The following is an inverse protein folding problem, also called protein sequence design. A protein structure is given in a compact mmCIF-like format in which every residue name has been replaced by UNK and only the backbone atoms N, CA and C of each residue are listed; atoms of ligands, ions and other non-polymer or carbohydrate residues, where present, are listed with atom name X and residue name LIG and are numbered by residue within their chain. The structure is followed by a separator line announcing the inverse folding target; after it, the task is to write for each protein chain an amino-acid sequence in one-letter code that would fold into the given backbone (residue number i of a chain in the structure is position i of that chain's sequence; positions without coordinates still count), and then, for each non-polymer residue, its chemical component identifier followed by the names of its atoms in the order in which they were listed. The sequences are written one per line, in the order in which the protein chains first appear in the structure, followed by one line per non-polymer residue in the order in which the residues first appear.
data_IF_929169191282
#
_entry.id   IF_929169191282
#
_cell.length_a   1.000
_cell.length_b   1.000
_cell.length_c   1.000
_cell.angle_alpha   90.00
_cell.angle_beta   90.00
_cell.angle_gamma   90.00
#
_symmetry.space_group_name_H-M   'P 1'
#
loop_
_entity.id
_entity.type
_entity.pdbx_description
1 polymer ?
#
# COMPACT_ATOMS: atom_id res chain seq x y z
N UNK A 1 10.37 -13.08 -10.85
CA UNK A 1 9.73 -12.76 -12.33
C UNK A 1 8.74 -11.88 -12.54
N UNK A 2 7.61 -12.72 -12.76
CA UNK A 2 6.34 -12.78 -12.84
C UNK A 2 5.78 -12.42 -11.70
N UNK A 3 6.08 -13.08 -10.86
CA UNK A 3 5.24 -12.22 -9.16
C UNK A 3 5.67 -11.10 -9.08
N UNK A 4 6.86 -10.44 -9.61
CA UNK A 4 7.40 -9.31 -9.17
C UNK A 4 6.80 -7.83 -10.03
N UNK A 5 6.24 -8.91 -11.71
CA UNK A 5 5.94 -7.60 -12.04
C UNK A 5 4.24 -7.99 -12.14
N UNK A 6 3.45 -8.80 -11.57
CA UNK A 6 2.11 -8.91 -10.84
C UNK A 6 1.55 -8.27 -9.84
N UNK A 7 3.05 -7.72 -8.84
CA UNK A 7 2.96 -7.17 -7.72
C UNK A 7 3.26 -5.06 -8.45
N UNK A 8 3.75 -5.13 -9.57
CA UNK A 8 3.55 -4.00 -9.71
C UNK A 8 2.83 -3.25 -10.93
N UNK A 9 1.85 -4.46 -11.41
CA UNK A 9 0.29 -3.82 -11.97
C UNK A 9 -1.05 -3.35 -11.17
N UNK A 10 -0.65 -3.57 -9.98
CA UNK A 10 -1.81 -3.04 -8.86
C UNK A 10 -1.00 -1.13 -9.14
N UNK A 11 0.31 -1.21 -8.50
CA UNK A 11 0.67 0.22 -7.98
C UNK A 11 0.68 1.26 -9.35
N UNK A 12 0.89 0.30 -10.03
CA UNK A 12 1.12 1.32 -12.00
C UNK A 12 -0.70 1.94 -12.28
N UNK A 13 -1.35 0.80 -12.11
CA UNK A 13 -3.13 0.97 -12.23
C UNK A 13 -3.48 1.94 -11.32
N UNK A 14 -3.09 1.88 -10.45
CA UNK A 14 -3.87 3.14 -9.21
C UNK A 14 -2.98 3.96 -9.49
N UNK A 15 -1.95 4.17 -9.53
CA UNK A 15 -0.81 5.21 -10.31
C UNK A 15 -2.01 6.21 -11.20
N UNK A 16 -1.96 5.06 -12.67
CA UNK A 16 -3.05 5.83 -13.77
C UNK A 16 -4.26 5.79 -13.41
N UNK A 17 -4.84 5.49 -12.01
CA UNK A 17 -6.24 6.15 -11.83
C UNK A 17 -6.56 7.26 -11.36
N UNK A 18 -5.60 7.20 -10.38
CA UNK A 18 -4.81 8.97 -9.95
C UNK A 18 -5.05 9.94 -10.68
N UNK A 19 -4.04 9.56 -11.65
CA UNK A 19 -3.37 10.88 -12.74
C UNK A 19 -5.11 11.22 -13.80
N UNK A 20 -5.03 9.96 -14.39
CA UNK A 20 -6.56 10.13 -14.95
C UNK A 20 -7.48 11.01 -14.59
N UNK A 21 -7.64 11.11 -13.41
CA UNK A 21 -8.77 11.38 -12.81
C UNK A 21 -8.55 12.51 -12.09
N UNK A 22 -7.56 13.35 -12.26
CA UNK A 22 -6.94 14.47 -11.46
C UNK A 22 -8.40 15.34 -11.22
N UNK A 23 -9.13 16.20 -10.60
CA UNK A 23 -10.19 17.01 -11.21
C UNK A 23 -11.23 16.51 -11.66
N UNK A 24 -11.54 15.54 -11.53
CA UNK A 24 -12.98 14.76 -11.96
C UNK A 24 -13.85 14.04 -11.01
N UNK A 25 -13.55 15.25 -9.62
CA UNK A 25 -14.49 15.00 -8.25
C UNK A 25 -14.45 15.56 -7.65
N UNK A 26 -16.11 16.10 -7.84
CA UNK A 26 -16.31 17.89 -7.17
C UNK A 26 -16.70 17.72 -5.64
N UNK A 27 -16.57 15.95 -5.07
CA UNK A 27 -17.22 16.15 -3.92
C UNK A 27 -15.66 16.26 -2.69
N UNK A 28 -14.68 15.13 -3.45
CA UNK A 28 -13.42 15.37 -2.61
C UNK A 28 -12.16 15.21 -3.32
N UNK A 29 -11.70 16.23 -4.31
CA UNK A 29 -10.48 16.05 -4.65
C UNK A 29 -9.44 14.87 -4.20
N UNK A 30 -9.51 15.22 -3.01
CA UNK A 30 -8.18 14.34 -1.75
C UNK A 30 -8.03 13.10 -2.36
N UNK A 31 -9.22 12.50 -3.11
CA UNK A 31 -9.46 11.14 -3.29
C UNK A 31 -8.48 10.54 -4.13
N UNK A 32 -7.76 11.34 -5.91
CA UNK A 32 -6.89 10.97 -6.58
C UNK A 32 -5.79 11.24 -5.94
N UNK A 33 -5.38 12.27 -5.59
CA UNK A 33 -4.08 12.70 -4.71
C UNK A 33 -3.68 11.65 -3.56
N UNK A 34 -4.63 10.76 -2.89
CA UNK A 34 -4.03 10.32 -1.79
C UNK A 34 -3.80 8.90 -2.55
N UNK A 35 -4.90 8.24 -3.82
CA UNK A 35 -5.11 7.27 -4.82
C UNK A 35 -3.22 7.31 -5.44
N UNK A 36 -2.37 8.57 -5.97
CA UNK A 36 -1.37 9.00 -5.94
C UNK A 36 -0.63 8.70 -4.72
N UNK A 37 -0.44 9.06 -4.01
CA UNK A 37 0.59 8.61 -2.49
C UNK A 37 0.65 7.29 -2.17
N UNK A 38 -0.58 6.79 -2.16
CA UNK A 38 -0.68 5.28 -2.35
C UNK A 38 0.31 4.18 -2.88
N UNK A 39 0.19 4.58 -4.51
CA UNK A 39 0.83 4.22 -5.52
C UNK A 39 2.23 4.45 -5.37
N UNK A 40 2.24 5.67 -4.99
CA UNK A 40 4.31 5.80 -5.08
C UNK A 40 4.86 5.09 -4.05
N UNK A 41 3.86 4.99 -2.56
CA UNK A 41 4.38 4.11 -1.07
C UNK A 41 4.54 2.96 -1.61
N UNK A 42 3.28 2.17 -2.49
CA UNK A 42 3.70 0.95 -2.98
C UNK A 42 5.13 0.70 -3.51
N UNK A 43 5.29 1.72 -4.79
CA UNK A 43 6.40 1.58 -5.89
C UNK A 43 8.00 1.62 -4.79
N UNK A 44 7.91 2.89 -3.83
CA UNK A 44 9.16 2.74 -2.46
C UNK A 44 9.23 1.71 -1.67
N UNK A 45 8.19 0.72 -1.15
CA UNK A 45 7.84 -0.78 -0.70
C UNK A 45 8.39 -1.60 -1.61
N UNK A 46 8.79 -1.26 -2.99
CA UNK A 46 9.06 -2.73 -3.92
C UNK A 46 10.51 -2.37 -4.01
N UNK A 47 10.84 -1.04 -4.32
CA UNK A 47 12.39 -0.90 -4.41
C UNK A 47 13.23 -1.54 -3.28
N UNK A 48 12.64 -0.85 -1.79
CA UNK A 48 13.39 -1.06 -0.59
C UNK A 48 13.31 -2.76 -0.23
N UNK A 49 11.84 -3.59 -0.74
CA UNK A 49 12.50 -4.85 -0.95
C UNK A 49 13.03 -5.69 -1.38
N UNK A 50 13.44 -4.79 -2.54
CA UNK A 50 14.08 -5.51 -3.79
C UNK A 50 15.56 -5.41 -3.29
N UNK A 51 16.25 -4.21 -2.77
CA UNK A 51 17.05 -3.45 -2.27
C UNK A 51 17.53 -4.29 -1.03
N UNK A 52 17.36 -4.85 -0.33
CA UNK A 52 16.84 -5.55 0.84
C UNK A 52 17.35 -7.35 0.68
N UNK A 53 16.22 -7.57 -0.22
CA UNK A 53 16.60 -9.13 -0.96
C UNK A 53 18.36 -9.39 -1.72
N UNK A 54 18.71 -8.04 -2.32
CA UNK A 54 19.78 -7.86 -3.58
C UNK A 54 21.21 -8.08 -1.89
N UNK A 55 20.88 -7.18 -0.78
CA UNK A 55 22.00 -6.98 0.08
C UNK A 55 21.99 -8.73 0.30
N UNK A 56 20.73 -9.55 0.91
CA UNK A 56 20.75 -10.81 1.33
C UNK A 56 21.44 -11.48 0.80
N UNK A 57 21.00 -11.57 -0.84
CA UNK A 57 22.14 -12.46 -2.07
C UNK A 57 23.50 -12.46 -1.88
N UNK A 58 24.19 -11.03 -1.93
CA UNK A 58 25.68 -11.06 -2.09
C UNK A 58 25.77 -10.76 -1.16
N UNK A 59 25.39 -11.22 0.39
CA UNK A 59 26.43 -10.75 1.99
C UNK A 59 26.39 -12.12 2.65
N UNK A 60 25.93 -12.79 2.24
CA UNK A 60 25.77 -14.79 2.90
C UNK A 60 27.09 -14.51 3.93
N UNK A 61 28.39 -14.00 3.64
CA UNK A 61 29.63 -13.86 4.50
C UNK A 61 29.96 -12.53 5.73
N UNK A 62 28.82 -12.00 5.73
CA UNK A 62 29.11 -10.70 6.56
C UNK A 62 28.21 -10.19 7.58
N UNK A 63 26.81 -11.06 7.36
CA UNK A 63 26.17 -10.78 8.85
C UNK A 63 26.39 -11.05 10.14
N UNK A 64 26.91 -9.34 10.84
CA UNK A 64 25.46 -9.27 11.59
C UNK A 64 25.50 -7.95 11.86
N UNK A 65 26.27 -6.88 11.11
CA UNK A 65 26.73 -5.27 11.71
C UNK A 65 26.26 -4.22 10.70
N UNK A 66 25.96 -5.00 9.23
CA UNK A 66 26.12 -3.73 8.32
C UNK A 66 24.73 -2.61 8.50
N UNK A 67 25.37 -1.88 8.61
CA UNK A 67 24.16 -0.27 8.92
C UNK A 67 23.35 0.02 8.30
N UNK A 68 23.61 -0.67 7.11
CA UNK A 68 22.83 -0.57 5.82
C UNK A 68 21.59 -1.19 5.89
N UNK A 69 22.05 -2.74 6.34
CA UNK A 69 20.80 -3.91 5.77
C UNK A 69 19.47 -3.10 7.00
N UNK A 70 20.03 -2.92 8.15
CA UNK A 70 19.55 -2.50 9.24
C UNK A 70 18.66 -1.32 9.33
N UNK A 71 19.12 -0.33 8.60
CA UNK A 71 18.16 1.17 7.87
C UNK A 71 17.38 0.98 6.72
N UNK A 72 17.70 0.37 5.88
CA UNK A 72 16.84 -0.51 4.86
C UNK A 72 15.55 -0.88 5.58
N UNK A 73 15.73 -2.11 6.13
CA UNK A 73 14.81 -2.37 6.77
C UNK A 73 13.77 -2.17 7.79
N UNK A 74 14.71 -0.52 8.57
CA UNK A 74 13.98 -0.11 9.30
C UNK A 74 13.17 1.25 8.79
N UNK A 75 13.58 1.57 7.50
CA UNK A 75 13.08 2.32 6.40
C UNK A 75 11.50 1.70 5.90
N UNK A 76 12.11 0.19 5.58
CA UNK A 76 10.67 -0.72 5.27
C UNK A 76 9.91 -0.67 6.07
N UNK A 77 9.93 -0.98 7.45
CA UNK A 77 9.17 -0.66 8.09
C UNK A 77 8.15 0.53 8.46
N UNK A 78 8.96 1.35 8.55
CA UNK A 78 8.36 3.13 8.55
C UNK A 78 7.58 3.16 7.33
N UNK A 79 7.72 2.89 6.19
CA UNK A 79 6.97 3.28 5.18
C UNK A 79 5.90 2.13 5.20
N UNK A 80 6.25 0.93 5.74
CA UNK A 80 4.54 0.20 6.14
C UNK A 80 3.72 0.67 6.71
N UNK A 81 4.39 1.50 8.09
CA UNK A 81 3.15 1.91 9.01
C UNK A 81 2.40 3.17 8.29
N UNK A 82 3.40 4.14 7.57
CA UNK A 82 3.02 5.41 6.76
C UNK A 82 1.98 5.00 5.98
N UNK A 83 1.92 3.89 5.08
CA UNK A 83 0.72 3.28 3.91
C UNK A 83 -0.49 2.69 4.97
N UNK A 84 -0.24 2.04 6.28
CA UNK A 84 -1.06 1.81 7.20
C UNK A 84 -2.19 2.85 7.74
N UNK A 85 -1.62 4.33 7.75
CA UNK A 85 -2.17 5.13 8.67
C UNK A 85 -3.10 6.09 7.31
N UNK A 86 -2.24 5.85 5.90
CA UNK A 86 -3.13 6.36 5.00
C UNK A 86 -4.18 5.56 4.36
N UNK A 87 -3.86 3.96 4.64
CA UNK A 87 -5.18 3.74 3.90
C UNK A 87 -6.39 4.14 4.70
N UNK A 88 -5.66 4.20 6.19
CA UNK A 88 -7.13 4.60 7.51
C UNK A 88 -7.28 6.08 6.88
N UNK A 89 -6.43 6.77 6.47
CA UNK A 89 -7.44 7.77 5.77
C UNK A 89 -7.68 7.99 4.61
N UNK A 90 -7.62 7.17 3.71
CA UNK A 90 -8.87 6.65 2.43
C UNK A 90 -9.58 6.35 2.70
N UNK A 91 -9.79 5.46 3.93
CA UNK A 91 -11.32 4.89 4.66
C UNK A 91 -12.52 5.70 4.64
N UNK A 92 -11.80 6.93 5.24
CA UNK A 92 -12.48 8.57 5.65
C UNK A 92 -13.03 9.39 4.43
N UNK A 93 -11.75 9.73 3.51
CA UNK A 93 -12.19 10.00 2.18
C UNK A 93 -12.98 9.34 1.11
N UNK A 94 -13.19 8.07 1.22
CA UNK A 94 -13.85 7.41 0.34
C UNK A 94 -15.08 6.95 0.70
N UNK A 95 -15.62 6.91 1.80
CA UNK A 95 -16.34 6.44 2.62
C UNK A 95 -17.42 7.84 2.19
N UNK A 96 -17.01 8.88 3.15
CA UNK A 96 -17.71 10.59 3.57
C UNK A 96 -18.06 10.73 1.70
N UNK A 97 -17.94 10.07 0.88
CA UNK A 97 -17.95 10.56 -0.79
C UNK A 97 -19.08 9.61 -1.05
N UNK A 98 -19.60 8.78 -0.35
CA UNK A 98 -20.20 7.26 -0.79
C UNK A 98 -21.51 7.75 -1.09
N UNK A 99 -22.30 8.54 -0.34
CA UNK A 99 -24.03 9.52 -0.97
C UNK A 99 -23.24 10.52 -2.51
N UNK A 100 -22.24 10.67 -2.08
CA UNK A 100 -22.71 11.58 -3.37
C UNK A 100 -21.82 10.98 -5.10
N UNK A 101 -21.51 9.46 -4.47
CA UNK A 101 -20.49 9.08 -5.39
C UNK A 101 -20.87 9.14 -7.14
N UNK A 102 -22.11 9.97 -7.39
CA UNK A 102 -22.02 10.17 -9.10
C UNK A 102 -21.84 11.58 -9.45
N UNK A 103 -21.43 11.97 -8.64
CA UNK A 103 -20.65 13.75 -8.56
C UNK A 103 -18.97 13.41 -8.89
N UNK A 104 -18.51 11.66 -8.86
CA UNK A 104 -17.00 11.68 -8.89
C UNK A 104 -17.31 10.65 -10.19
N UNK A 105 -15.79 10.78 -10.98
CA UNK A 105 -15.83 9.22 -11.83
C UNK A 105 -16.10 8.36 -11.49
N UNK A 106 -16.87 7.46 -12.02
CA UNK A 106 -16.91 6.51 -11.67
C UNK A 106 -15.58 5.35 -11.60
N UNK A 107 -14.80 5.42 -12.31
CA UNK A 107 -13.96 4.39 -12.22
C UNK A 107 -13.09 4.80 -11.13
N UNK A 108 -12.49 6.10 -10.58
CA UNK A 108 -12.08 6.88 -9.33
C UNK A 108 -12.98 6.19 -8.14
N UNK A 109 -13.92 6.63 -8.51
CA UNK A 109 -14.55 5.87 -6.88
C UNK A 109 -14.70 4.06 -7.12
N UNK A 110 -14.59 3.75 -7.67
CA UNK A 110 -15.12 1.90 -7.68
C UNK A 110 -13.73 1.77 -7.17
N UNK A 111 -12.95 2.45 -8.12
CA UNK A 111 -11.09 1.72 -7.72
C UNK A 111 -10.78 1.80 -6.18
N UNK A 112 -10.91 3.29 -5.80
CA UNK A 112 -10.54 3.67 -4.63
C UNK A 112 -11.71 2.41 -3.30
N UNK A 113 -12.62 2.52 -3.55
CA UNK A 113 -13.63 1.70 -2.64
C UNK A 113 -13.30 0.52 -2.80
N UNK A 114 -12.90 -0.39 -3.98
CA UNK A 114 -12.61 -1.68 -3.74
C UNK A 114 -11.18 -2.01 -3.42
N UNK A 115 -10.78 -0.73 -3.86
CA UNK A 115 -8.77 -1.11 -2.68
C UNK A 115 -9.21 -0.79 -1.10
N UNK A 116 -10.01 -0.23 -1.09
CA UNK A 116 -10.30 0.06 0.56
C UNK A 116 -10.66 -1.26 1.22
N UNK A 117 -11.86 -2.19 0.82
CA UNK A 117 -12.81 -3.43 1.24
C UNK A 117 -11.47 -4.44 1.09
N UNK A 118 -10.72 -4.51 -0.15
CA UNK A 118 -9.43 -5.75 0.04
C UNK A 118 -9.07 -5.18 0.68
N UNK A 119 -8.48 -3.62 1.43
CA UNK A 119 -7.35 -3.45 2.62
C UNK A 119 -8.14 -3.73 3.36
N UNK A 120 -9.26 -3.65 4.13
CA UNK A 120 -9.79 -4.24 5.38
C UNK A 120 -9.91 -5.45 5.45
N UNK A 121 -9.87 -6.33 4.06
CA UNK A 121 -10.41 -8.27 4.29
C UNK A 121 -8.92 -8.26 4.60
N UNK A 122 -7.95 -7.86 3.83
CA UNK A 122 -6.12 -8.31 4.59
C UNK A 122 -6.16 -8.18 5.91
N UNK A 123 -6.26 -6.62 6.17
CA UNK A 123 -5.86 -6.59 7.37
C UNK A 123 -6.43 -7.71 8.26
N UNK A 124 -8.15 -7.97 8.61
CA UNK A 124 -8.75 -8.84 9.07
C UNK A 124 -8.08 -10.22 9.10
N UNK A 125 -7.76 -10.72 8.02
CA UNK A 125 -7.08 -11.88 8.05
C UNK A 125 -5.21 -11.85 8.70
N UNK A 126 -4.69 -10.95 8.62
CA UNK A 126 -3.42 -10.44 9.46
C UNK A 126 -3.79 -10.87 10.46
N UNK A 127 -4.56 -9.83 11.08
CA UNK A 127 -5.09 -10.22 12.94
C UNK A 127 -5.63 -11.12 12.83
N UNK A 128 -6.22 -11.73 12.65
CA UNK A 128 -6.67 -13.63 12.56
C UNK A 128 -5.31 -14.32 13.19
N UNK A 129 -4.84 -14.08 11.88
CA UNK A 129 -3.46 -15.21 11.89
C UNK A 129 -2.50 -14.64 13.33
N UNK A 130 -2.28 -13.70 13.58
CA UNK A 130 -1.49 -12.56 14.59
C UNK A 130 -2.43 -13.57 15.68
N UNK A 131 -3.92 -13.19 15.96
CA UNK A 131 -4.24 -13.79 17.25
C UNK A 131 -4.22 -15.49 17.03
N UNK A 132 -4.67 -16.25 15.58
CA UNK A 132 -4.02 -17.59 15.73
C UNK A 132 -2.88 -18.27 16.61
N UNK A 133 -1.65 -17.87 16.22
CA UNK A 133 -0.16 -17.94 16.31
C UNK A 133 -0.34 -17.58 18.10
N UNK A 134 -0.94 -16.16 18.44
CA UNK A 134 -0.40 -15.89 19.55
C UNK A 134 -0.79 -16.85 20.30
N UNK A 135 -2.42 -17.69 20.07
CA UNK A 135 -2.87 -18.73 20.88
C UNK A 135 -2.20 -19.55 21.12
N UNK A 136 -1.45 -20.20 20.29
CA UNK A 136 -0.58 -21.24 19.99
C UNK A 136 0.43 -21.73 20.18
N UNK A 137 0.99 -20.22 20.81
CA UNK A 137 2.67 -20.03 21.35
C UNK A 137 2.39 -20.09 23.27
N UNK A 138 1.08 -20.14 23.54
CA UNK A 138 0.19 -19.95 25.27
C UNK A 138 0.17 -21.40 25.75
#
# INVERSE_FOLDING_TARGET
MLLLLLELVLPAFLLYVGISSIGNCMVDERIPVWLICIASGLFLQLILEAVVQYQKSGNRIRTETDINYTVFNLALTIVRLAMFVAIIIGYVFVFSAYSKNNQCDQLLYWTSFIYCILGLIVFAILLLVVCCVARTSS
#
